data_IF_653503053243
#
_entry.id   IF_653503053243
#
_cell.length_a   1.000
_cell.length_b   1.000
_cell.length_c   1.000
_cell.angle_alpha   90.00
_cell.angle_beta   90.00
_cell.angle_gamma   90.00
#
_symmetry.space_group_name_H-M   'P 1'
#
loop_
_entity.id
_entity.type
_entity.pdbx_description
1 polymer ?
#
# COMPACT_ATOMS: atom_id res chain seq x y z
N UNK A 1 13.73 -5.18 -2.01
CA UNK A 1 12.93 -3.75 -2.37
C UNK A 1 11.67 -3.56 -1.50
N UNK A 2 11.80 -2.19 -1.12
CA UNK A 2 10.75 -1.39 0.21
C UNK A 2 9.61 -0.46 -0.91
N UNK A 3 8.76 -0.61 -0.63
CA UNK A 3 7.52 0.90 -1.29
C UNK A 3 7.19 1.66 0.50
N UNK A 4 7.00 2.47 0.16
CA UNK A 4 6.12 3.54 0.91
C UNK A 4 5.01 4.59 0.37
N UNK A 5 4.18 4.74 1.11
CA UNK A 5 2.69 5.02 0.64
C UNK A 5 2.37 6.04 1.16
N UNK A 6 2.14 7.45 0.46
CA UNK A 6 1.60 8.60 1.04
C UNK A 6 0.04 7.69 0.57
N UNK A 7 -0.99 8.24 1.78
CA UNK A 7 -2.34 8.29 2.17
C UNK A 7 -3.07 8.79 2.48
N UNK A 8 -4.01 8.80 2.78
CA UNK A 8 -5.23 9.11 3.87
C UNK A 8 -6.24 7.92 3.89
N UNK A 9 -6.66 8.13 5.56
CA UNK A 9 -7.83 7.39 5.90
C UNK A 9 -8.96 7.95 6.97
N UNK A 10 -9.81 7.62 6.32
CA UNK A 10 -11.04 8.63 8.02
C UNK A 10 -12.08 7.21 8.00
N UNK A 11 -11.29 6.05 8.35
CA UNK A 11 -12.09 4.86 8.77
C UNK A 11 -11.83 4.53 9.93
N UNK A 12 -12.36 3.77 11.05
CA UNK A 12 -11.62 3.59 12.16
C UNK A 12 -11.03 2.09 12.43
N UNK A 13 -12.16 1.04 10.98
CA UNK A 13 -11.55 -0.33 10.81
C UNK A 13 -11.17 -0.30 9.51
N UNK A 14 -10.24 -0.39 9.17
CA UNK A 14 -9.69 -0.52 7.61
C UNK A 14 -9.38 -1.91 7.27
N UNK A 15 -9.73 -2.77 6.31
CA UNK A 15 -9.47 -3.63 5.50
C UNK A 15 -7.84 -3.55 5.39
N UNK A 16 -6.98 -4.28 4.98
CA UNK A 16 -5.83 -4.49 4.42
C UNK A 16 -5.82 -3.96 2.83
N UNK A 17 -5.21 -3.29 2.27
CA UNK A 17 -4.45 -2.83 0.79
C UNK A 17 -3.52 -4.07 0.47
N UNK A 18 -3.66 -4.75 -0.07
CA UNK A 18 -2.77 -6.11 -0.28
C UNK A 18 -2.04 -6.12 -1.85
N UNK A 19 -0.45 -5.68 -1.97
CA UNK A 19 0.30 -5.70 -2.40
C UNK A 19 0.81 -6.56 -3.36
N UNK A 20 1.10 -6.46 -4.73
CA UNK A 20 1.05 -7.92 -5.47
C UNK A 20 2.06 -7.02 -6.74
N UNK A 21 3.15 -8.05 -7.13
CA UNK A 21 4.13 -7.95 -8.26
C UNK A 21 3.71 -8.11 -9.38
N UNK A 22 3.64 -8.16 -10.38
CA UNK A 22 3.03 -9.18 -11.97
C UNK A 22 1.98 -9.62 -12.27
N UNK A 23 1.74 -11.13 -11.59
CA UNK A 23 0.80 -12.17 -12.06
C UNK A 23 0.69 -12.90 -10.98
N UNK A 24 1.70 -12.32 -9.77
CA UNK A 24 1.79 -13.37 -8.08
C UNK A 24 -0.04 -13.41 -7.77
N UNK A 25 0.11 -15.11 -7.67
CA UNK A 25 -1.43 -15.18 -7.17
C UNK A 25 -1.82 -15.07 -5.17
N UNK A 26 -0.17 -14.69 -4.39
CA UNK A 26 -0.29 -14.15 -3.21
C UNK A 26 0.12 -12.78 -3.44
N UNK A 27 0.03 -11.72 -1.92
CA UNK A 27 0.38 -10.65 -2.24
C UNK A 27 1.94 -11.00 -1.35
N UNK A 28 2.71 -9.65 -1.80
CA UNK A 28 3.87 -9.52 -1.18
C UNK A 28 3.97 -8.96 0.20
N UNK A 29 3.04 -8.17 0.15
CA UNK A 29 2.83 -7.51 1.54
C UNK A 29 1.40 -7.04 1.85
N UNK A 30 1.05 -6.99 2.79
CA UNK A 30 -0.37 -6.44 3.64
C UNK A 30 -0.15 -5.12 3.94
N UNK A 31 -0.76 -4.16 3.64
CA UNK A 31 -0.57 -2.78 4.41
C UNK A 31 -2.24 -2.58 4.93
N UNK A 32 -2.29 -2.03 5.97
CA UNK A 32 -3.32 -1.61 7.06
C UNK A 32 -2.96 -0.24 7.31
N UNK A 33 -3.82 0.55 6.52
CA UNK A 33 -4.09 1.98 6.48
C UNK A 33 -4.45 2.74 7.51
N UNK A 34 -3.74 3.62 8.61
CA UNK A 34 -4.16 3.73 9.79
C UNK A 34 -5.31 5.19 9.71
N UNK A 35 -6.16 5.27 10.84
CA UNK A 35 -6.78 6.46 10.70
C UNK A 35 -6.31 7.58 10.69
N UNK A 36 -6.13 8.33 9.58
CA UNK A 36 -5.62 9.62 9.97
C UNK A 36 -6.62 11.12 10.13
N UNK A 37 -7.68 10.49 10.78
CA UNK A 37 -8.72 11.75 11.12
C UNK A 37 -9.52 11.97 10.20
N UNK A 38 -8.68 12.69 8.94
CA UNK A 38 -9.47 13.33 7.71
C UNK A 38 -8.74 12.67 6.47
N UNK A 39 -9.61 12.77 5.40
CA UNK A 39 -9.51 12.36 4.03
C UNK A 39 -8.83 13.44 3.49
N UNK A 40 -8.41 14.64 3.99
CA UNK A 40 -7.40 15.39 3.01
C UNK A 40 -6.28 15.48 4.49
N UNK A 41 -6.04 14.63 5.13
CA UNK A 41 -4.70 14.32 5.93
C UNK A 41 -3.88 13.19 6.09
N UNK A 42 -3.29 13.32 4.73
CA UNK A 42 -2.16 12.54 4.24
C UNK A 42 -0.70 12.43 5.19
N UNK A 43 -0.73 10.87 5.76
CA UNK A 43 0.48 10.27 5.60
C UNK A 43 1.33 9.38 5.21
N UNK A 44 2.83 9.00 5.59
CA UNK A 44 3.66 7.71 4.73
C UNK A 44 3.09 6.70 5.67
N UNK A 45 2.94 5.70 4.59
CA UNK A 45 2.68 4.24 5.57
C UNK A 45 3.86 3.60 6.23
N UNK A 46 4.98 4.43 5.72
CA UNK A 46 6.90 3.86 6.39
C UNK A 46 7.20 2.73 4.93
N UNK A 47 8.13 2.36 5.26
CA UNK A 47 9.00 1.04 4.06
C UNK A 47 8.25 -0.11 4.86
N UNK A 48 7.31 -0.51 3.34
CA UNK A 48 6.99 -2.15 3.69
C UNK A 48 7.96 -2.52 2.80
N UNK A 49 8.15 -3.69 3.33
CA UNK A 49 9.47 -4.77 2.55
C UNK A 49 8.10 -5.74 1.53
N UNK A 50 8.98 -5.57 -0.10
CA UNK A 50 8.18 -5.95 -1.14
C UNK A 50 9.46 -7.69 -1.39
N UNK A 51 10.32 -7.49 -0.52
CA UNK A 51 11.19 -8.40 -1.04
C UNK A 51 12.06 -8.49 -2.16
N UNK A 52 12.55 -9.54 -2.90
CA UNK A 52 13.09 -9.55 -4.07
C UNK A 52 12.59 -9.10 -4.93
N UNK A 53 12.86 -8.40 -6.27
CA UNK A 53 12.60 -8.02 -7.38
C UNK A 53 13.75 -8.37 -8.18
N UNK A 54 13.18 -8.62 -10.05
CA UNK A 54 14.32 -8.38 -10.60
C UNK A 54 14.33 -7.07 -10.90
N UNK A 55 15.46 -7.12 -12.07
CA UNK A 55 15.55 -5.56 -13.01
C UNK A 55 14.67 -5.98 -14.00
N UNK A 56 14.49 -4.99 -13.97
CA UNK A 56 12.97 -4.89 -15.45
C UNK A 56 11.68 -4.30 -15.51
N UNK A 57 10.75 -3.74 -15.73
CA UNK A 57 9.20 -3.43 -16.41
C UNK A 57 8.53 -4.42 -15.23
N UNK A 58 7.54 -3.91 -14.54
CA UNK A 58 6.90 -5.12 -13.56
C UNK A 58 5.53 -4.39 -13.12
N UNK A 59 4.34 -4.36 -13.33
CA UNK A 59 3.39 -4.05 -12.60
C UNK A 59 3.25 -4.24 -11.08
N UNK A 60 2.98 -2.60 -10.45
CA UNK A 60 2.60 -3.39 -9.28
C UNK A 60 0.75 -2.69 -8.97
N UNK A 61 0.46 -3.87 -8.31
CA UNK A 61 -0.84 -3.87 -8.41
C UNK A 61 -1.48 -3.85 -6.65
N UNK A 62 -2.14 -2.72 -6.35
CA UNK A 62 -2.99 -2.76 -5.12
C UNK A 62 -4.55 -3.36 -5.04
N UNK A 63 -4.87 -4.22 -3.71
CA UNK A 63 -6.15 -4.85 -4.22
C UNK A 63 -6.84 -4.81 -2.79
N UNK A 64 -8.10 -4.89 -2.45
CA UNK A 64 -8.72 -4.78 -1.16
C UNK A 64 -9.67 -5.05 -1.29
N UNK A 65 -10.52 -5.45 -0.47
CA UNK A 65 -11.63 -5.95 -0.23
C UNK A 65 -12.59 -5.27 -0.11
N UNK A 66 -12.38 -3.98 -0.18
CA UNK A 66 -13.61 -2.87 0.41
C UNK A 66 -13.78 -2.95 1.82
N UNK A 67 -14.27 -1.88 1.96
CA UNK A 67 -15.09 -1.18 3.10
C UNK A 67 -16.05 -0.08 3.00
N UNK A 68 -17.55 -0.19 3.96
CA UNK A 68 -18.00 0.45 4.16
C UNK A 68 -17.98 2.06 3.65
N UNK A 69 -17.22 2.51 3.62
CA UNK A 69 -16.54 4.35 3.77
C UNK A 69 -15.34 4.39 3.12
N UNK A 70 -14.89 3.11 2.04
CA UNK A 70 -13.64 3.21 1.43
C UNK A 70 -12.43 3.02 2.85
N UNK A 71 -11.15 2.78 2.09
CA UNK A 71 -10.38 1.98 2.29
C UNK A 71 -9.29 2.81 2.96
N UNK A 72 -8.64 4.04 1.92
CA UNK A 72 -7.89 4.80 1.80
C UNK A 72 -7.57 5.49 0.30
N UNK A 73 -7.79 6.67 0.80
CA UNK A 73 -6.97 7.18 -0.93
C UNK A 73 -5.25 7.49 -0.65
N UNK A 74 -4.64 6.72 -2.07
CA UNK A 74 -3.69 6.57 -2.40
C UNK A 74 -2.95 7.80 -3.86
N UNK A 75 -2.15 8.35 -2.93
CA UNK A 75 -1.39 9.80 -3.99
C UNK A 75 -0.54 9.02 -4.45
N UNK A 76 0.42 8.77 -3.80
CA UNK A 76 2.11 8.18 -4.80
C UNK A 76 2.62 7.25 -3.99
N UNK A 77 3.55 6.32 -4.66
CA UNK A 77 4.34 5.52 -3.89
C UNK A 77 5.98 5.82 -3.86
N UNK A 78 6.45 5.82 -3.20
CA UNK A 78 8.17 5.86 -3.56
C UNK A 78 9.15 4.17 -3.40
N UNK A 79 9.58 3.50 -3.93
CA UNK A 79 10.39 2.37 -4.61
C UNK A 79 11.65 2.55 -4.04
N UNK A 80 12.51 2.03 -2.92
CA UNK A 80 13.86 2.15 -2.44
C UNK A 80 13.98 0.59 -2.32
N UNK A 81 15.72 0.73 -2.54
CA UNK A 81 16.35 -1.03 -2.45
C UNK A 81 16.46 -1.10 -0.63
N UNK A 82 16.39 -2.00 -0.19
CA UNK A 82 16.98 -2.39 1.05
C UNK A 82 17.98 -2.16 1.41
N UNK A 83 18.55 -0.94 2.66
CA UNK A 83 19.58 -0.91 2.75
C UNK A 83 20.41 -2.19 3.84
#
# INVERSE_FOLDING_TARGET
WDIDIRYSCNNAHSVPIEIYIDDEQKPRAKFYPKNTHDWNSFTDSGKINLGSITAGSHPIIFKTNGAKYGVADLDYFILSIQS
#
